data_IF_755034498704
#
_entry.id   IF_755034498704
#
_cell.length_a   1.000
_cell.length_b   1.000
_cell.length_c   1.000
_cell.angle_alpha   90.00
_cell.angle_beta   90.00
_cell.angle_gamma   90.00
#
_symmetry.space_group_name_H-M   'P 1'
#
loop_
_entity.id
_entity.type
_entity.pdbx_description
1 polymer ?
#
# COMPACT_ATOMS: atom_id res chain seq x y z
N UNK A 1 -22.07 20.07 11.36
CA UNK A 1 -21.04 18.71 11.52
C UNK A 1 -21.97 17.06 11.35
N UNK A 2 -22.11 16.41 10.20
CA UNK A 2 -22.67 14.87 10.04
C UNK A 2 -21.68 13.63 10.84
N UNK A 3 -22.16 12.89 10.64
CA UNK A 3 -21.66 11.44 11.52
C UNK A 3 -20.84 11.03 10.62
N UNK A 4 -20.84 10.41 9.55
CA UNK A 4 -19.80 9.85 8.40
C UNK A 4 -20.39 10.40 6.46
N UNK A 5 -19.58 10.69 5.87
CA UNK A 5 -19.58 10.30 4.64
C UNK A 5 -19.21 9.23 4.03
N UNK A 6 -19.53 8.66 3.03
CA UNK A 6 -19.06 7.54 2.01
C UNK A 6 -18.19 8.37 1.06
N UNK A 7 -17.13 8.09 0.55
CA UNK A 7 -16.36 8.40 -0.21
C UNK A 7 -15.62 7.08 -1.13
N UNK A 8 -16.15 7.68 -2.52
CA UNK A 8 -16.35 6.77 -3.65
C UNK A 8 -15.15 6.87 -4.78
N UNK A 9 -14.26 6.92 -5.06
CA UNK A 9 -12.98 6.87 -5.95
C UNK A 9 -13.44 6.27 -6.91
N UNK A 10 -13.46 6.70 -8.11
CA UNK A 10 -13.42 6.23 -9.51
C UNK A 10 -12.71 7.09 -10.52
N UNK A 11 -11.72 6.41 -11.24
CA UNK A 11 -10.92 6.76 -12.11
C UNK A 11 -11.58 6.22 -13.28
N UNK A 12 -12.92 5.77 -13.75
CA UNK A 12 -13.53 5.32 -14.82
C UNK A 12 -14.20 5.57 -15.53
N UNK A 13 -14.99 6.15 -16.39
CA UNK A 13 -16.26 6.58 -17.10
C UNK A 13 -17.27 5.28 -16.89
N UNK A 14 -16.19 3.99 -17.18
CA UNK A 14 -17.26 2.82 -17.05
C UNK A 14 -16.39 1.85 -16.41
N UNK A 15 -17.65 0.88 -15.46
CA UNK A 15 -17.74 0.18 -14.44
C UNK A 15 -17.59 -1.51 -15.17
N UNK A 16 -16.63 -2.22 -14.44
CA UNK A 16 -16.76 -3.82 -14.83
C UNK A 16 -17.99 -4.24 -13.85
N UNK A 17 -17.99 -5.43 -14.35
CA UNK A 17 -19.44 -6.38 -13.51
C UNK A 17 -18.98 -6.46 -11.78
N UNK A 18 -17.72 -6.51 -11.52
CA UNK A 18 -17.64 -6.66 -10.23
C UNK A 18 -17.65 -5.39 -9.64
N UNK A 19 -17.22 -4.18 -10.30
CA UNK A 19 -17.22 -2.89 -9.35
C UNK A 19 -18.83 -2.37 -9.47
N UNK A 20 -19.79 -2.81 -10.63
CA UNK A 20 -21.43 -2.35 -10.52
C UNK A 20 -21.78 -3.44 -9.34
N UNK A 21 -21.57 -4.60 -9.21
CA UNK A 21 -21.52 -5.47 -7.58
C UNK A 21 -21.29 -4.39 -6.31
N UNK A 22 -20.03 -4.34 -6.35
CA UNK A 22 -19.55 -3.01 -5.51
C UNK A 22 -20.51 -1.88 -4.77
N UNK A 23 -20.76 -1.27 -6.27
CA UNK A 23 -21.71 -0.28 -5.83
C UNK A 23 -22.86 -0.38 -5.85
N UNK A 24 -23.50 -1.42 -6.43
CA UNK A 24 -25.03 -1.71 -6.01
C UNK A 24 -24.85 -2.14 -4.61
N UNK A 25 -23.98 -2.43 -4.14
CA UNK A 25 -23.85 -2.75 -2.48
C UNK A 25 -23.58 -1.90 -1.27
N UNK A 26 -23.31 -1.09 -1.82
CA UNK A 26 -23.13 0.50 -1.29
C UNK A 26 -23.76 0.91 -1.19
N UNK A 27 -24.56 0.98 -2.35
CA UNK A 27 -26.55 1.71 -2.15
C UNK A 27 -26.97 1.23 -1.17
N UNK A 28 -27.35 -0.38 -1.47
CA UNK A 28 -28.43 -1.08 -0.85
C UNK A 28 -28.10 -1.16 0.88
N UNK A 29 -26.97 -0.71 1.01
CA UNK A 29 -26.68 -1.26 2.48
C UNK A 29 -26.40 -0.17 3.26
N UNK A 30 -25.48 1.11 2.60
CA UNK A 30 -25.33 2.19 3.29
C UNK A 30 -26.34 3.53 2.66
N UNK A 31 -27.94 3.17 2.09
CA UNK A 31 -28.44 4.36 1.69
C UNK A 31 -28.64 5.16 2.76
N UNK A 32 -28.35 5.11 4.11
CA UNK A 32 -28.64 6.43 5.01
C UNK A 32 -27.95 7.46 5.39
N UNK A 33 -26.45 7.18 4.54
CA UNK A 33 -25.68 7.94 4.53
C UNK A 33 -25.11 8.63 3.19
N UNK A 34 -24.42 10.27 3.55
CA UNK A 34 -24.29 11.20 2.33
C UNK A 34 -22.93 10.54 1.42
N UNK A 35 -23.56 9.72 0.35
CA UNK A 35 -22.39 9.31 -0.85
C UNK A 35 -22.30 9.89 -1.67
N UNK A 36 -20.38 10.24 -1.89
CA UNK A 36 -20.15 10.69 -2.80
C UNK A 36 -18.55 10.16 -3.72
N UNK A 37 -19.55 10.66 -5.44
CA UNK A 37 -18.28 9.56 -6.03
C UNK A 37 -17.30 10.64 -6.72
N UNK A 38 -16.29 10.96 -6.16
CA UNK A 38 -15.01 11.18 -6.29
C UNK A 38 -14.53 11.22 -7.79
N UNK A 39 -14.36 12.04 -8.85
CA UNK A 39 -14.40 11.55 -9.81
C UNK A 39 -13.48 12.54 -11.03
N UNK A 40 -12.23 12.44 -11.85
CA UNK A 40 -11.90 13.46 -12.87
C UNK A 40 -12.83 14.23 -13.32
N UNK A 41 -12.19 15.31 -13.75
CA UNK A 41 -13.04 16.49 -14.20
C UNK A 41 -12.77 16.27 -15.45
N UNK A 42 -13.82 16.53 -15.95
CA UNK A 42 -13.52 16.41 -17.48
C UNK A 42 -14.12 14.82 -17.67
N UNK A 43 -14.47 13.86 -16.86
CA UNK A 43 -14.95 12.84 -16.82
C UNK A 43 -16.38 12.52 -16.98
N UNK A 44 -17.25 12.11 -18.00
CA UNK A 44 -18.53 11.69 -18.17
C UNK A 44 -19.01 10.27 -17.54
N UNK A 45 -19.67 9.99 -16.14
CA UNK A 45 -20.21 9.52 -15.61
C UNK A 45 -21.61 9.20 -16.03
N UNK A 46 -21.80 8.12 -16.71
CA UNK A 46 -23.01 7.51 -16.81
C UNK A 46 -23.64 6.51 -15.86
N UNK A 47 -23.17 6.28 -14.79
CA UNK A 47 -23.58 4.96 -13.58
C UNK A 47 -23.66 5.50 -12.29
N UNK A 48 -23.75 6.88 -11.86
CA UNK A 48 -24.10 7.62 -11.17
C UNK A 48 -25.71 7.91 -10.52
N UNK A 49 -25.88 7.83 -9.13
CA UNK A 49 -27.71 7.46 -9.06
C UNK A 49 -27.71 8.87 -7.96
N UNK A 50 -28.00 8.58 -6.87
CA UNK A 50 -28.01 9.64 -5.85
C UNK A 50 -26.99 9.84 -4.81
N UNK A 51 -25.73 9.15 -5.66
CA UNK A 51 -24.23 9.78 -5.25
C UNK A 51 -24.26 11.51 -5.80
N UNK A 52 -23.59 12.26 -4.74
CA UNK A 52 -23.14 13.41 -5.17
C UNK A 52 -21.55 13.49 -5.80
N UNK A 53 -22.05 13.77 -7.38
CA UNK A 53 -20.69 13.69 -8.04
C UNK A 53 -19.80 15.08 -7.53
N UNK A 54 -18.36 14.32 -7.46
CA UNK A 54 -17.63 15.60 -6.49
C UNK A 54 -16.45 15.24 -7.75
N UNK A 55 -16.27 16.39 -8.43
CA UNK A 55 -15.21 16.29 -9.85
C UNK A 55 -13.80 16.86 -8.80
N UNK A 56 -12.72 16.37 -9.00
CA UNK A 56 -11.38 16.88 -8.55
C UNK A 56 -10.62 16.63 -9.88
N UNK A 57 -9.26 17.05 -9.50
CA UNK A 57 -8.36 17.57 -10.65
C UNK A 57 -8.08 16.00 -11.60
N UNK A 58 -7.89 15.84 -12.37
CA UNK A 58 -7.26 14.47 -13.03
C UNK A 58 -6.77 13.93 -13.07
N UNK A 59 -5.49 14.71 -12.39
CA UNK A 59 -4.12 14.18 -12.34
C UNK A 59 -4.10 13.60 -10.81
N UNK A 60 -4.97 13.43 -10.00
CA UNK A 60 -5.12 12.91 -8.65
C UNK A 60 -6.02 11.59 -8.67
N UNK A 61 -6.74 11.31 -9.77
CA UNK A 61 -6.82 10.06 -10.00
C UNK A 61 -6.17 9.44 -11.51
N UNK A 62 -5.06 9.89 -11.82
CA UNK A 62 -4.30 9.65 -13.35
C UNK A 62 -3.14 8.13 -12.77
N UNK A 63 -3.36 7.87 -11.06
CA UNK A 63 -2.38 6.79 -10.85
C UNK A 63 -2.86 6.29 -9.47
N UNK A 64 -2.25 5.10 -9.11
CA UNK A 64 -2.07 4.72 -7.90
C UNK A 64 -1.30 5.64 -7.12
N UNK A 65 0.04 6.22 -7.57
CA UNK A 65 0.64 7.22 -6.56
C UNK A 65 -0.20 8.29 -6.37
N UNK A 66 -0.85 8.67 -7.31
CA UNK A 66 -1.20 10.22 -7.38
C UNK A 66 -2.48 10.21 -6.88
N UNK A 67 -3.19 8.99 -6.57
CA UNK A 67 -4.45 9.08 -5.57
C UNK A 67 -4.12 8.82 -4.17
N UNK A 68 -3.26 8.45 -4.11
CA UNK A 68 -1.71 7.85 -2.58
C UNK A 68 -1.63 9.41 -2.37
N UNK A 69 -0.90 9.95 -2.94
CA UNK A 69 -0.56 11.62 -2.61
C UNK A 69 -1.69 12.37 -2.21
N UNK A 70 -2.60 12.35 -2.94
CA UNK A 70 -3.65 12.86 -2.76
C UNK A 70 -4.73 12.58 -1.59
N UNK A 71 -5.38 11.78 -1.53
CA UNK A 71 -5.75 11.37 0.17
C UNK A 71 -5.15 11.34 1.57
N UNK A 72 -3.53 11.74 1.36
CA UNK A 72 -2.98 12.50 2.09
C UNK A 72 -2.88 13.94 1.99
N UNK A 73 -3.37 14.79 1.04
CA UNK A 73 -3.27 15.83 1.23
C UNK A 73 -4.71 16.92 1.88
N UNK A 74 -3.88 18.03 2.61
CA UNK A 74 -5.03 18.73 3.13
C UNK A 74 -6.58 18.74 1.77
N UNK A 75 -6.03 19.89 0.79
CA UNK A 75 -7.38 19.54 -0.28
C UNK A 75 -8.49 18.53 -0.43
N UNK A 76 -7.94 17.28 0.10
CA UNK A 76 -8.86 16.10 0.02
C UNK A 76 -9.70 16.28 1.34
N UNK A 77 -9.22 16.29 2.57
CA UNK A 77 -10.12 16.61 4.05
C UNK A 77 -11.20 17.60 3.78
N UNK A 78 -10.43 18.30 3.30
CA UNK A 78 -11.02 19.66 3.37
C UNK A 78 -12.83 19.81 2.38
N UNK A 79 -12.49 18.82 1.42
CA UNK A 79 -14.14 18.37 0.97
C UNK A 79 -15.07 18.03 2.04
N UNK A 80 -14.14 17.46 2.87
CA UNK A 80 -15.54 16.69 3.69
C UNK A 80 -15.38 17.34 5.57
N UNK A 81 -14.54 18.39 5.90
CA UNK A 81 -14.42 19.20 6.83
C UNK A 81 -16.03 19.45 7.68
N UNK A 82 -16.91 19.56 7.11
CA UNK A 82 -18.52 18.86 7.59
C UNK A 82 -19.23 17.95 8.30
N UNK A 83 -18.01 16.73 8.07
CA UNK A 83 -18.02 15.48 8.63
C UNK A 83 -17.00 15.18 9.61
N UNK A 84 -17.58 14.05 10.88
CA UNK A 84 -17.01 13.98 11.45
C UNK A 84 -15.82 12.55 11.13
N UNK A 85 -16.28 11.90 10.24
CA UNK A 85 -16.10 10.69 9.63
C UNK A 85 -15.73 10.58 8.34
N UNK A 86 -14.95 10.04 7.09
CA UNK A 86 -15.06 9.82 5.90
C UNK A 86 -15.16 7.98 6.07
N UNK A 87 -16.05 7.62 5.35
CA UNK A 87 -15.43 5.95 4.67
C UNK A 87 -15.41 6.43 3.10
N UNK A 88 -13.63 5.79 3.08
CA UNK A 88 -13.58 5.59 1.56
C UNK A 88 -13.97 3.83 1.18
N UNK A 89 -14.42 4.01 0.37
CA UNK A 89 -15.20 2.76 -0.34
C UNK A 89 -14.66 2.91 -1.78
N UNK A 90 -13.36 1.95 -2.07
CA UNK A 90 -12.87 1.73 -3.33
C UNK A 90 -13.89 0.54 -4.28
N UNK A 91 -14.10 0.47 -5.27
CA UNK A 91 -14.82 -0.18 -6.24
C UNK A 91 -14.76 -1.90 -6.19
N UNK A 92 -13.78 -2.24 -5.58
CA UNK A 92 -13.19 -3.16 -5.38
C UNK A 92 -13.52 -3.54 -3.60
N UNK A 93 -14.34 -2.95 -3.07
CA UNK A 93 -15.02 -3.37 -1.68
C UNK A 93 -16.00 -3.47 -1.68
N UNK A 94 -16.40 -4.42 -0.54
CA UNK A 94 -17.73 -5.10 -0.30
C UNK A 94 -18.16 -4.78 1.22
N UNK A 95 -19.73 -4.09 1.12
CA UNK A 95 -19.82 -4.27 3.03
C UNK A 95 -21.37 -5.23 2.83
N UNK A 96 -21.50 -6.00 3.80
CA UNK A 96 -22.13 -6.95 4.16
C UNK A 96 -23.61 -6.79 5.16
N UNK A 97 -23.63 -5.52 5.88
CA UNK A 97 -24.29 -4.97 7.15
C UNK A 97 -23.82 -3.73 7.18
N UNK A 98 -25.43 -2.87 7.66
CA UNK A 98 -24.85 -1.48 8.40
C UNK A 98 -24.26 -1.07 9.65
N UNK A 99 -22.60 -1.43 9.64
CA UNK A 99 -22.18 -1.21 11.07
C UNK A 99 -21.36 0.03 11.14
N UNK A 100 -21.62 0.71 10.13
CA UNK A 100 -20.85 2.25 9.94
C UNK A 100 -20.91 3.05 10.98
N UNK A 101 -21.82 3.34 11.17
CA UNK A 101 -21.76 3.91 12.88
C UNK A 101 -21.30 3.38 14.08
N UNK A 102 -21.38 2.47 14.58
CA UNK A 102 -20.56 1.57 15.27
C UNK A 102 -19.56 2.10 15.39
N UNK A 103 -18.51 1.76 14.20
CA UNK A 103 -17.04 2.07 14.20
C UNK A 103 -16.80 3.90 14.41
N UNK A 104 -18.11 4.38 13.57
CA UNK A 104 -17.76 6.06 13.57
C UNK A 104 -17.79 6.80 15.34
N UNK A 105 -18.13 5.40 16.43
CA UNK A 105 -18.45 5.22 17.98
C UNK A 105 -17.43 4.98 18.84
N UNK A 106 -16.17 3.70 17.83
CA UNK A 106 -15.58 3.46 18.73
C UNK A 106 -14.72 4.69 18.99
N UNK A 107 -14.46 6.04 18.39
CA UNK A 107 -13.79 6.67 18.37
C UNK A 107 -12.64 6.41 17.72
N UNK A 108 -12.00 5.81 17.04
CA UNK A 108 -10.49 6.02 16.06
C UNK A 108 -10.51 6.70 15.25
N UNK A 109 -8.93 7.09 15.27
CA UNK A 109 -8.88 8.52 14.01
C UNK A 109 -8.76 7.35 12.29
N UNK A 110 -8.29 6.45 12.61
CA UNK A 110 -8.42 5.28 11.82
C UNK A 110 -8.44 3.99 11.56
N UNK A 111 -9.27 3.12 10.58
CA UNK A 111 -9.71 1.97 10.66
C UNK A 111 -10.09 1.13 9.42
N UNK A 112 -9.06 0.23 9.44
CA UNK A 112 -8.60 -0.51 7.88
C UNK A 112 -8.85 -1.96 8.30
N UNK A 113 -8.75 -2.90 7.11
CA UNK A 113 -8.36 -3.80 7.33
C UNK A 113 -7.23 -4.87 7.99
N UNK A 114 -7.30 -5.53 8.58
CA UNK A 114 -5.63 -6.12 9.16
C UNK A 114 -5.26 -7.03 8.37
N UNK A 115 -3.56 -6.71 8.44
CA UNK A 115 -3.22 -7.63 7.19
C UNK A 115 -2.45 -8.34 8.47
N UNK A 116 -3.23 -9.77 8.45
CA UNK A 116 -3.02 -11.04 9.11
C UNK A 116 -1.77 -11.25 9.46
N UNK A 117 -0.69 -11.36 8.61
CA UNK A 117 0.47 -11.55 8.69
C UNK A 117 1.34 -10.50 8.58
N UNK A 118 1.11 -9.49 8.74
CA UNK A 118 1.72 -8.08 8.12
C UNK A 118 2.55 -7.73 6.74
N UNK A 119 3.13 -6.70 6.68
CA UNK A 119 3.49 -6.41 5.26
C UNK A 119 4.83 -5.55 5.62
N UNK A 120 6.36 -5.96 5.19
CA UNK A 120 7.57 -6.05 5.42
C UNK A 120 7.55 -3.99 5.09
N UNK A 121 8.03 -3.47 6.05
CA UNK A 121 8.72 -2.11 5.96
C UNK A 121 9.47 -1.56 7.03
N UNK A 122 10.43 -1.80 6.58
CA UNK A 122 11.84 -1.37 7.60
C UNK A 122 12.11 -0.37 7.90
N UNK A 123 12.09 -0.03 9.32
CA UNK A 123 12.46 1.40 10.19
C UNK A 123 13.58 1.00 10.87
N UNK A 124 13.91 2.35 11.72
CA UNK A 124 14.45 1.96 12.79
C UNK A 124 14.03 1.14 14.09
N UNK A 125 12.90 1.28 14.23
CA UNK A 125 12.43 0.28 15.43
C UNK A 125 11.53 -0.76 14.99
N UNK A 126 10.67 -0.61 13.82
CA UNK A 126 9.99 -2.02 13.28
C UNK A 126 10.12 -2.18 12.07
N UNK A 127 10.42 -3.33 11.88
CA UNK A 127 10.03 -4.19 10.44
C UNK A 127 8.99 -4.59 9.73
N UNK A 128 7.40 -4.75 10.20
CA UNK A 128 6.48 -5.55 10.20
C UNK A 128 5.11 -4.65 10.09
N UNK A 129 4.37 -4.44 9.66
CA UNK A 129 3.42 -3.58 9.88
C UNK A 129 1.74 -4.16 9.65
N UNK A 130 0.78 -3.86 10.44
CA UNK A 130 -0.38 -5.03 10.54
C UNK A 130 -1.70 -4.21 10.04
N UNK A 131 -1.48 -2.85 10.49
CA UNK A 131 -2.81 -2.11 10.10
C UNK A 131 -2.90 -1.14 9.10
N UNK A 132 -3.33 -1.12 7.52
CA UNK A 132 -3.16 0.10 6.96
C UNK A 132 -4.03 0.09 5.66
N UNK A 133 -4.69 -0.91 5.38
CA UNK A 133 -5.96 -0.69 4.18
C UNK A 133 -6.29 1.00 3.62
N UNK A 134 -5.84 1.43 2.68
CA UNK A 134 -5.77 2.39 2.18
C UNK A 134 -7.55 2.00 1.69
N UNK A 135 -8.22 1.13 0.93
CA UNK A 135 -9.33 1.30 0.06
C UNK A 135 -10.16 0.94 0.64
N UNK A 136 -10.46 0.44 1.70
CA UNK A 136 -11.63 0.43 2.52
C UNK A 136 -11.23 0.43 4.14
N UNK A 137 -11.55 1.47 4.28
CA UNK A 137 -11.20 2.83 5.73
C UNK A 137 -11.84 3.51 6.05
N UNK A 138 -12.31 3.80 7.51
CA UNK A 138 -13.05 4.64 7.92
C UNK A 138 -11.62 5.69 9.06
N UNK A 139 -11.99 6.61 7.99
CA UNK A 139 -10.83 8.09 8.79
C UNK A 139 -11.56 9.51 8.69
N UNK A 140 -10.79 9.92 10.27
CA UNK A 140 -11.61 10.90 11.19
C UNK A 140 -11.18 11.82 10.42
N UNK A 141 -11.68 12.98 9.88
CA UNK A 141 -11.66 14.04 9.10
C UNK A 141 -10.65 14.92 10.10
N UNK A 142 -10.74 15.81 11.25
CA UNK A 142 -10.41 16.34 11.85
C UNK A 142 -8.83 15.69 12.39
N UNK A 143 -8.61 14.63 12.52
CA UNK A 143 -7.40 14.10 12.81
C UNK A 143 -5.83 13.96 11.45
N UNK A 144 -6.95 13.67 10.40
CA UNK A 144 -5.90 13.78 9.44
C UNK A 144 -5.66 14.99 8.45
N UNK A 145 -6.45 16.05 9.11
CA UNK A 145 -6.32 17.62 9.12
C UNK A 145 -4.81 17.74 9.68
N UNK A 146 -4.63 17.19 11.14
CA UNK A 146 -3.94 17.64 11.95
C UNK A 146 -2.90 17.19 12.23
N UNK A 147 -2.94 15.59 11.57
CA UNK A 147 -1.54 14.82 11.35
C UNK A 147 -1.24 15.37 10.02
N UNK A 148 -2.05 16.02 8.63
CA UNK A 148 -1.59 16.32 7.55
C UNK A 148 -1.09 17.67 7.83
N UNK A 149 -1.11 18.61 8.41
CA UNK A 149 -0.77 20.31 8.88
C UNK A 149 0.36 20.50 9.93
N UNK A 150 0.80 18.98 11.07
CA UNK A 150 1.68 19.35 12.30
C UNK A 150 2.91 18.89 11.88
N UNK A 151 2.45 17.40 11.24
CA UNK A 151 3.50 16.58 10.46
C UNK A 151 4.00 16.72 8.79
N UNK A 152 3.75 17.68 8.59
CA UNK A 152 3.63 17.81 7.04
C UNK A 152 5.15 17.38 6.41
N UNK A 153 6.06 17.35 7.11
CA UNK A 153 7.60 16.70 6.46
C UNK A 153 7.80 15.42 6.69
N UNK A 154 6.99 15.00 7.22
CA UNK A 154 7.04 13.28 7.41
C UNK A 154 6.01 12.88 6.71
N UNK A 155 4.97 13.44 6.18
CA UNK A 155 3.74 12.88 5.67
C UNK A 155 3.88 12.81 4.10
N UNK A 156 4.92 14.46 3.79
CA UNK A 156 5.88 14.57 2.74
C UNK A 156 6.92 13.50 2.09
N UNK A 157 7.27 12.86 3.50
CA UNK A 157 8.38 11.87 3.23
C UNK A 157 7.92 10.75 3.43
N UNK A 158 6.73 10.64 3.71
CA UNK A 158 5.96 9.38 3.32
C UNK A 158 5.58 9.02 2.18
N UNK A 159 4.36 10.05 1.42
CA UNK A 159 4.19 10.03 0.53
C UNK A 159 5.46 9.99 -0.43
N UNK A 160 6.05 10.11 -0.92
CA UNK A 160 7.93 10.03 -1.37
C UNK A 160 8.25 8.75 -1.89
N UNK A 161 8.08 7.87 -0.79
CA UNK A 161 8.33 6.68 -0.36
C UNK A 161 7.63 5.10 -0.34
N UNK A 162 5.73 5.64 0.18
CA UNK A 162 5.20 4.29 -0.16
C UNK A 162 4.20 4.97 -0.26
N UNK A 163 2.54 3.86 -0.14
CA UNK A 163 1.80 4.21 -1.11
C UNK A 163 0.93 4.72 0.72
N UNK A 164 -0.32 5.03 0.43
CA UNK A 164 -1.17 5.71 1.31
C UNK A 164 -1.26 5.01 3.12
N UNK A 165 -1.41 3.66 2.21
CA UNK A 165 -1.72 2.71 3.75
C UNK A 165 -0.27 2.48 4.70
N UNK A 166 0.61 2.37 3.60
CA UNK A 166 2.01 2.06 4.13
C UNK A 166 2.49 2.84 5.12
N UNK A 167 1.93 4.94 4.67
CA UNK A 167 2.05 6.01 5.10
C UNK A 167 1.47 6.10 6.58
N UNK A 168 0.19 5.99 6.67
CA UNK A 168 -0.58 5.88 7.48
C UNK A 168 -0.07 4.87 8.67
N UNK A 169 0.32 3.45 8.62
CA UNK A 169 0.92 2.26 9.61
C UNK A 169 2.50 3.29 9.37
N UNK A 170 3.28 3.38 8.56
CA UNK A 170 4.61 3.78 8.75
C UNK A 170 4.94 4.69 9.90
N UNK A 171 4.35 6.51 9.12
CA UNK A 171 4.39 7.83 9.70
C UNK A 171 2.79 7.94 10.46
N UNK A 172 2.10 7.54 10.73
CA UNK A 172 0.70 7.98 11.17
C UNK A 172 1.10 7.14 12.92
N UNK A 173 0.84 6.27 12.61
CA UNK A 173 0.85 4.98 13.86
C UNK A 173 0.98 5.85 15.54
N UNK A 174 2.20 6.84 15.40
CA UNK A 174 2.60 7.35 16.42
C UNK A 174 2.13 8.73 16.94
N UNK A 175 0.95 9.09 15.83
CA UNK A 175 -0.27 10.27 16.13
C UNK A 175 -1.52 10.24 15.85
N UNK A 176 -1.81 8.89 15.12
CA UNK A 176 -3.17 8.91 14.69
C UNK A 176 -3.38 7.79 16.08
N UNK A 177 -4.67 7.68 16.56
CA UNK A 177 -5.25 6.49 16.50
C UNK A 177 -5.87 5.57 16.13
N UNK A 178 -4.72 4.36 15.66
CA UNK A 178 -5.27 3.57 14.93
C UNK A 178 -6.18 2.56 15.42
N UNK A 179 -7.12 1.93 15.13
CA UNK A 179 -7.95 0.56 15.17
C UNK A 179 -6.87 -0.72 15.84
N UNK A 180 -7.78 -1.69 16.96
CA UNK A 180 -6.63 -2.68 17.02
C UNK A 180 -7.65 -3.80 16.57
N UNK A 181 -6.39 -4.93 16.71
CA UNK A 181 -7.18 -6.11 15.77
C UNK A 181 -8.45 -6.31 16.14
N UNK A 182 -9.02 -6.40 17.35
CA UNK A 182 -10.47 -6.97 17.25
C UNK A 182 -11.36 -5.89 16.24
N UNK A 183 -10.97 -4.84 16.36
CA UNK A 183 -12.20 -3.62 15.92
C UNK A 183 -11.50 -3.86 14.04
N UNK A 184 -10.34 -3.93 13.82
CA UNK A 184 -10.13 -4.20 12.55
C UNK A 184 -10.69 -5.07 11.71
N UNK A 185 -10.58 -6.65 12.33
CA UNK A 185 -11.02 -7.91 12.04
C UNK A 185 -12.23 -7.38 12.28
N UNK A 186 -13.23 -7.35 13.06
CA UNK A 186 -14.85 -6.76 12.97
C UNK A 186 -14.85 -5.37 11.45
N UNK A 187 -14.13 -4.79 11.18
CA UNK A 187 -14.29 -3.96 10.24
C UNK A 187 -13.80 -4.47 9.07
N UNK A 188 -13.15 -4.98 9.26
CA UNK A 188 -12.54 -5.77 7.63
C UNK A 188 -11.93 -6.69 6.81
N UNK A 189 -11.49 -7.66 6.00
CA UNK A 189 -11.51 -8.56 5.50
C UNK A 189 -10.26 -7.66 4.39
N UNK A 190 -9.23 -8.19 4.42
CA UNK A 190 -8.96 -8.06 3.11
C UNK A 190 -8.01 -9.19 2.35
N UNK A 191 -6.10 -9.26 3.19
CA UNK A 191 -5.52 -10.92 2.82
C UNK A 191 -5.97 -11.81 3.66
N UNK A 192 -5.76 -12.79 2.79
CA UNK A 192 -6.30 -14.77 3.57
C UNK A 192 -7.58 -14.19 4.27
N UNK A 193 -8.95 -13.88 3.61
CA UNK A 193 -9.76 -13.76 4.29
C UNK A 193 -10.55 -15.35 4.60
N UNK A 194 -10.44 -16.23 4.08
CA UNK A 194 -10.16 -17.26 4.36
C UNK A 194 -9.89 -17.61 5.73
N UNK A 195 -8.68 -17.49 6.00
CA UNK A 195 -7.89 -17.59 7.12
C UNK A 195 -8.74 -15.71 8.61
N UNK A 196 -8.88 -15.02 8.02
CA UNK A 196 -9.52 -14.00 8.68
C UNK A 196 -11.02 -14.39 9.49
N UNK A 197 -11.74 -15.15 8.13
CA UNK A 197 -13.13 -15.68 8.55
C UNK A 197 -13.43 -16.96 9.86
N UNK A 198 -12.05 -17.64 9.51
CA UNK A 198 -11.83 -19.02 10.79
C UNK A 198 -11.61 -18.76 12.19
N UNK A 199 -10.35 -17.87 12.18
CA UNK A 199 -10.07 -16.59 13.42
C UNK A 199 -11.45 -15.87 13.80
N UNK A 200 -12.00 -15.51 13.22
CA UNK A 200 -13.22 -14.71 13.64
C UNK A 200 -14.47 -16.06 13.65
N UNK A 201 -13.79 -16.97 13.97
CA UNK A 201 -15.10 -17.58 14.18
C UNK A 201 -16.03 -18.21 13.24
N UNK A 202 -16.20 -18.46 11.77
CA UNK A 202 -17.09 -18.43 10.98
C UNK A 202 -17.79 -16.95 11.00
N UNK A 203 -17.45 -16.08 11.44
CA UNK A 203 -18.70 -14.44 11.32
C UNK A 203 -17.58 -13.61 10.20
N UNK A 204 -18.51 -12.88 9.50
CA UNK A 204 -18.18 -11.70 7.94
C UNK A 204 -17.89 -10.63 8.96
N UNK A 205 -17.57 -9.85 8.39
CA UNK A 205 -16.55 -8.62 9.11
C UNK A 205 -17.72 -7.21 8.48
N UNK A 206 -18.15 -5.76 8.78
CA UNK A 206 -18.84 -5.18 8.47
C UNK A 206 -18.63 -5.32 6.50
N UNK A 207 -17.35 -5.26 6.33
CA UNK A 207 -17.37 -5.59 4.62
C UNK A 207 -15.78 -5.99 4.58
N UNK A 208 -15.18 -6.17 2.89
CA UNK A 208 -14.06 -6.22 3.07
C UNK A 208 -12.98 -5.33 1.38
N UNK A 209 -11.87 -5.39 1.29
CA UNK A 209 -11.18 -4.84 0.33
C UNK A 209 -10.99 -5.86 -0.60
N UNK A 210 -10.41 -4.91 -1.72
CA UNK A 210 -9.70 -6.19 -3.15
C UNK A 210 -10.13 -7.42 -2.98
N UNK A 211 -11.30 -7.32 -3.28
CA UNK A 211 -12.45 -9.08 -2.29
C UNK A 211 -12.26 -9.73 -4.18
N UNK A 212 -12.04 -9.09 -4.96
CA UNK A 212 -12.22 -9.86 -6.39
C UNK A 212 -10.49 -10.48 -6.93
N UNK A 213 -9.45 -10.05 -5.80
CA UNK A 213 -8.40 -10.04 -6.06
C UNK A 213 -7.47 -11.03 -4.79
N UNK A 214 -7.95 -10.97 -3.63
CA UNK A 214 -7.37 -11.72 -2.70
C UNK A 214 -8.78 -12.74 -2.20
N UNK A 215 -8.37 -13.93 -2.26
CA UNK A 215 -9.72 -15.25 -1.67
C UNK A 215 -11.07 -15.34 -3.04
N UNK A 216 -10.51 -15.16 -3.96
CA UNK A 216 -11.81 -14.50 -5.17
C UNK A 216 -12.68 -15.68 -5.12
N UNK A 217 -12.33 -16.95 -4.87
CA UNK A 217 -13.20 -18.24 -4.45
C UNK A 217 -14.38 -18.20 -3.50
N UNK A 218 -13.90 -17.66 -2.40
CA UNK A 218 -14.39 -17.86 -0.92
C UNK A 218 -15.17 -16.47 -0.75
N UNK A 219 -14.93 -15.81 -2.02
CA UNK A 219 -15.35 -14.43 -1.42
C UNK A 219 -16.72 -14.80 -3.02
N UNK A 220 -16.27 -15.23 -4.16
CA UNK A 220 -17.34 -15.43 -5.24
C UNK A 220 -18.70 -16.42 -4.08
N UNK A 221 -18.55 -17.19 -3.57
CA UNK A 221 -19.14 -18.05 -2.53
C UNK A 221 -20.87 -16.83 -1.84
N UNK A 222 -19.62 -16.36 -1.14
CA UNK A 222 -20.24 -15.46 0.06
C UNK A 222 -21.19 -14.68 -1.14
N UNK A 223 -20.62 -13.67 -1.94
CA UNK A 223 -21.37 -12.51 -2.61
C UNK A 223 -22.72 -12.53 -3.23
N UNK A 224 -21.79 -14.38 -3.60
CA UNK A 224 -23.21 -14.53 -4.85
C UNK A 224 -24.55 -15.07 -4.38
N UNK A 225 -24.04 -15.31 -2.47
CA UNK A 225 -25.53 -15.88 -1.98
C UNK A 225 -26.35 -14.19 -1.70
N UNK A 226 -25.47 -13.15 -2.21
CA UNK A 226 -26.40 -11.68 -1.65
C UNK A 226 -27.31 -11.51 -2.98
N UNK A 227 -27.03 -12.24 -3.79
CA UNK A 227 -27.93 -11.99 -4.96
C UNK A 227 -27.21 -10.93 -6.40
N UNK A 228 -25.78 -11.68 -6.71
CA UNK A 228 -24.97 -11.05 -7.60
C UNK A 228 -24.58 -12.36 -8.35
N UNK A 229 -23.36 -12.05 -9.49
CA UNK A 229 -23.15 -13.28 -9.46
C UNK A 229 -21.54 -12.29 -10.27
N UNK A 230 -20.57 -12.68 -9.17
CA UNK A 230 -19.30 -12.02 -9.65
C UNK A 230 -18.27 -13.11 -10.24
N UNK A 231 -17.56 -12.26 -10.96
CA UNK A 231 -16.99 -12.69 -12.24
C UNK A 231 -15.21 -12.94 -11.53
N UNK A 232 -14.79 -14.10 -11.78
CA UNK A 232 -13.68 -14.79 -11.15
C UNK A 232 -12.24 -14.13 -12.40
N UNK A 233 -11.43 -12.90 -11.82
CA UNK A 233 -10.44 -12.19 -12.14
C UNK A 233 -9.09 -13.72 -12.24
N UNK A 234 -8.25 -13.51 -12.85
CA UNK A 234 -6.78 -14.10 -12.77
C UNK A 234 -6.26 -13.34 -12.17
N UNK A 235 -5.70 -13.99 -11.18
CA UNK A 235 -4.43 -13.65 -10.56
C UNK A 235 -2.91 -13.15 -11.06
N UNK A 236 -2.72 -12.04 -10.88
CA UNK A 236 -1.76 -11.30 -11.16
C UNK A 236 -0.35 -11.88 -9.93
N UNK A 237 0.89 -11.45 -10.74
CA UNK A 237 1.90 -12.37 -9.92
C UNK A 237 2.14 -11.02 -8.55
N UNK A 238 1.88 -10.30 -8.43
CA UNK A 238 1.38 -9.30 -7.11
C UNK A 238 0.95 -9.80 -6.01
N UNK A 239 -0.51 -10.37 -6.81
CA UNK A 239 -1.38 -10.95 -5.69
C UNK A 239 -1.30 -12.04 -5.48
N UNK A 240 -0.41 -13.06 -6.17
CA UNK A 240 0.24 -14.85 -5.93
C UNK A 240 0.90 -14.41 -4.79
N UNK A 241 1.90 -13.56 -5.43
CA UNK A 241 3.27 -13.31 -3.63
C UNK A 241 2.39 -12.80 -2.25
N UNK A 242 1.35 -12.09 -2.40
CA UNK A 242 0.81 -11.05 -1.75
C UNK A 242 0.20 -12.35 -1.06
N UNK A 243 -0.78 -13.13 -1.40
CA UNK A 243 -2.26 -14.23 -0.80
C UNK A 243 -1.11 -15.61 -0.13
N UNK A 244 0.01 -15.46 -0.48
CA UNK A 244 0.56 -16.41 -0.12
C UNK A 244 1.08 -17.11 1.55
N UNK A 245 0.10 -16.13 2.18
CA UNK A 245 -0.01 -16.34 3.69
C UNK A 245 1.27 -16.55 4.41
N UNK A 246 1.22 -17.40 5.28
CA UNK A 246 2.25 -18.12 6.51
C UNK A 246 3.49 -18.73 5.20
N UNK A 247 3.28 -19.07 3.85
CA UNK A 247 4.24 -19.73 2.80
C UNK A 247 5.34 -18.60 2.47
N UNK A 248 4.44 -17.46 1.59
CA UNK A 248 5.20 -16.10 1.77
C UNK A 248 5.69 -16.06 2.76
N UNK A 249 4.78 -16.36 4.25
CA UNK A 249 5.50 -16.01 5.52
C UNK A 249 6.33 -17.43 6.43
N UNK A 250 7.31 -17.61 5.40
CA UNK A 250 8.70 -18.38 6.09
C UNK A 250 9.35 -16.97 5.84
N UNK A 251 9.28 -15.90 5.05
CA UNK A 251 9.64 -14.80 4.83
C UNK A 251 10.54 -14.26 5.60
N UNK A 252 11.34 -13.96 6.17
CA UNK A 252 11.90 -13.51 7.27
C UNK A 252 12.17 -14.26 8.31
N UNK A 253 11.31 -15.34 8.71
CA UNK A 253 11.10 -16.17 10.38
C UNK A 253 12.48 -15.55 10.51
N UNK A 254 13.78 -16.02 10.07
CA UNK A 254 14.82 -15.62 10.40
C UNK A 254 14.79 -14.12 10.70
N UNK A 255 14.11 -12.97 11.18
CA UNK A 255 13.49 -12.02 10.92
C UNK A 255 14.66 -11.14 11.09
N UNK A 256 15.75 -10.57 9.92
CA UNK A 256 16.90 -9.93 9.75
C UNK A 256 18.09 -10.19 10.42
N UNK A 257 18.85 -11.19 10.42
CA UNK A 257 20.37 -10.89 10.81
C UNK A 257 21.19 -10.21 10.26
N UNK A 258 21.62 -9.30 10.35
CA UNK A 258 22.29 -8.16 9.95
C UNK A 258 23.78 -8.78 9.18
N UNK A 259 24.39 -10.19 9.58
CA UNK A 259 25.38 -10.35 9.96
C UNK A 259 25.21 -11.35 8.02
N UNK A 260 24.25 -11.99 8.41
CA UNK A 260 23.55 -12.59 7.13
C UNK A 260 23.04 -11.91 6.03
N UNK A 261 22.83 -10.84 5.99
CA UNK A 261 22.71 -9.79 4.68
C UNK A 261 24.08 -9.62 4.28
N UNK A 262 25.31 -8.96 4.77
CA UNK A 262 26.67 -9.00 4.57
C UNK A 262 27.04 -10.60 3.68
N UNK A 263 26.82 -11.43 4.07
CA UNK A 263 27.16 -12.93 4.24
C UNK A 263 26.71 -13.37 2.91
N UNK A 264 25.55 -12.90 2.56
CA UNK A 264 25.32 -13.40 1.15
C UNK A 264 25.16 -12.82 -0.05
N UNK A 265 25.30 -11.29 -0.25
CA UNK A 265 25.59 -9.87 -0.44
C UNK A 265 27.44 -10.76 -1.00
N UNK A 266 28.47 -10.69 -0.09
CA UNK A 266 29.85 -11.33 -0.28
C UNK A 266 29.47 -12.49 -1.10
N UNK A 267 28.69 -13.44 -1.25
CA UNK A 267 28.36 -14.34 -2.36
C UNK A 267 27.76 -14.27 -3.48
N UNK A 268 26.72 -13.49 -3.40
CA UNK A 268 25.93 -12.80 -4.95
C UNK A 268 27.07 -12.01 -5.41
N UNK A 269 27.79 -11.32 -5.19
CA UNK A 269 28.57 -9.98 -5.64
C UNK A 269 29.93 -10.36 -4.89
N UNK A 270 30.74 -11.17 -6.54
CA UNK A 270 32.11 -11.36 -6.92
C UNK A 270 33.24 -10.03 -6.18
N UNK A 271 34.29 -10.34 -5.65
CA UNK A 271 34.82 -8.91 -5.02
C UNK A 271 34.42 -7.65 -4.77
N UNK A 272 33.37 -8.22 -4.20
CA UNK A 272 32.62 -6.88 -3.43
C UNK A 272 33.12 -6.09 -1.83
N UNK A 273 33.30 -5.15 -1.91
CA UNK A 273 34.21 -4.29 -0.97
C UNK A 273 33.22 -4.00 0.32
N UNK A 274 31.82 -3.88 0.43
CA UNK A 274 30.68 -3.93 1.12
C UNK A 274 30.13 -2.49 0.76
N UNK A 275 30.48 -1.79 -0.48
CA UNK A 275 29.74 -0.68 -0.73
C UNK A 275 28.46 -0.81 -2.00
N UNK A 276 27.76 0.05 -1.86
CA UNK A 276 26.50 -0.31 -3.01
C UNK A 276 25.56 0.84 -3.18
N UNK A 277 24.77 1.08 -4.58
CA UNK A 277 23.95 1.41 -4.94
C UNK A 277 22.83 0.79 -4.72
N UNK A 278 21.63 1.65 -4.17
CA UNK A 278 20.25 0.90 -4.12
C UNK A 278 19.44 1.47 -5.03
N UNK A 279 18.81 1.26 -5.94
CA UNK A 279 18.04 1.43 -7.61
C UNK A 279 16.76 1.01 -6.55
N UNK A 280 15.51 2.70 -6.50
CA UNK A 280 14.29 2.75 -6.39
C UNK A 280 14.34 3.07 -4.96
N UNK A 281 14.31 4.89 -5.05
CA UNK A 281 14.16 5.27 -3.65
C UNK A 281 12.07 5.64 -3.05
N UNK A 282 11.82 4.37 -2.88
CA UNK A 282 9.97 3.40 -2.97
C UNK A 282 10.03 2.51 -1.54
N UNK A 283 9.34 2.28 -1.50
CA UNK A 283 9.34 1.53 -0.14
C UNK A 283 10.33 0.02 -0.09
N UNK A 284 10.51 -0.74 -1.53
CA UNK A 284 11.43 -1.93 -0.79
C UNK A 284 13.01 -1.21 -0.77
N UNK A 285 13.29 0.04 -1.43
CA UNK A 285 14.49 1.00 -1.19
C UNK A 285 14.75 1.54 0.25
N UNK A 286 13.50 1.98 0.82
CA UNK A 286 14.16 2.56 2.30
C UNK A 286 13.46 1.42 3.06
N UNK A 287 12.68 0.62 2.73
CA UNK A 287 13.28 -0.66 3.74
C UNK A 287 14.49 -1.21 3.73
N UNK A 288 15.23 -1.81 2.51
CA UNK A 288 16.88 -1.70 2.66
C UNK A 288 17.69 -0.94 3.08
N UNK A 289 17.65 0.22 2.64
CA UNK A 289 18.19 1.51 3.33
C UNK A 289 17.95 1.35 5.07
N UNK A 290 16.97 0.98 5.68
CA UNK A 290 16.87 1.05 7.11
C UNK A 290 17.93 -0.37 7.48
N UNK A 291 17.21 -1.23 6.66
CA UNK A 291 18.08 -2.80 6.91
C UNK A 291 19.25 -3.07 7.15
N UNK A 292 20.21 -1.66 6.45
CA UNK A 292 21.61 -1.80 6.13
C UNK A 292 21.83 -1.20 7.40
N UNK A 293 21.03 -0.48 8.28
CA UNK A 293 21.44 0.78 9.57
C UNK A 293 22.76 -0.17 10.37
N UNK A 294 23.42 0.29 10.35
CA UNK A 294 24.51 -0.49 11.89
C UNK A 294 25.08 -2.27 11.50
N UNK A 295 25.07 -2.30 9.79
CA UNK A 295 25.75 -3.37 9.56
C UNK A 295 27.02 -2.61 8.68
N UNK A 296 28.16 -3.33 8.01
CA UNK A 296 29.15 -3.01 7.26
C UNK A 296 28.73 -2.65 5.94
N UNK A 297 27.28 -2.63 5.45
CA UNK A 297 27.39 -1.93 3.84
C UNK A 297 26.97 -0.50 4.06
N UNK A 298 27.83 -0.09 3.06
CA UNK A 298 27.71 1.36 2.97
C UNK A 298 27.15 1.91 1.52
N UNK A 299 26.15 2.32 1.73
CA UNK A 299 24.87 2.78 0.43
C UNK A 299 25.38 3.95 0.22
N UNK A 300 25.83 4.21 -0.73
CA UNK A 300 26.77 5.34 -1.38
C UNK A 300 26.16 6.45 -2.00
N UNK A 301 24.75 5.93 -2.58
CA UNK A 301 23.63 6.80 -3.19
C UNK A 301 22.53 5.74 -3.22
N UNK A 302 21.34 6.05 -3.50
CA UNK A 302 20.18 5.77 -4.02
C UNK A 302 19.86 5.95 -5.52
N UNK A 303 19.48 5.39 -6.30
CA UNK A 303 19.20 5.95 -7.57
C UNK A 303 17.62 5.45 -7.97
N UNK A 304 17.11 7.03 -8.35
CA UNK A 304 15.94 6.81 -9.09
C UNK A 304 15.35 7.23 -10.33
N UNK A 305 14.37 6.93 -11.25
CA UNK A 305 14.11 7.64 -12.16
C UNK A 305 13.23 9.20 -11.98
N UNK A 306 12.38 8.82 -11.07
CA UNK A 306 11.43 10.22 -10.70
C UNK A 306 12.19 11.47 -10.55
N UNK A 307 11.80 12.14 -11.04
CA UNK A 307 13.12 13.30 -10.96
C UNK A 307 12.31 14.56 -9.70
N UNK A 308 11.01 14.05 -9.53
CA UNK A 308 11.20 14.51 -8.23
C UNK A 308 11.26 14.29 -6.68
N UNK A 309 12.18 12.99 -6.92
CA UNK A 309 13.05 12.55 -5.93
C UNK A 309 14.53 12.91 -5.82
N UNK A 310 14.69 13.35 -6.73
CA UNK A 310 16.55 13.65 -7.33
C UNK A 310 16.88 15.01 -6.34
N UNK A 311 18.15 14.68 -5.57
CA UNK A 311 18.72 15.92 -4.65
C UNK A 311 18.01 15.69 -3.01
N UNK A 312 16.81 15.15 -3.09
CA UNK A 312 16.33 14.45 -1.49
C UNK A 312 16.89 13.73 -0.90
N UNK A 313 16.68 12.82 -0.14
CA UNK A 313 17.37 12.01 0.89
C UNK A 313 16.25 10.52 1.30
N UNK A 314 17.19 9.68 1.45
CA UNK A 314 16.54 8.32 2.52
C UNK A 314 17.36 8.08 3.75
N UNK A 315 16.71 8.56 4.90
CA UNK A 315 17.98 8.89 6.27
C UNK A 315 18.93 10.31 5.55
N UNK A 316 20.46 9.60 6.03
CA UNK A 316 21.27 10.38 5.26
C UNK A 316 21.97 10.44 4.00
N UNK A 317 21.35 9.57 3.16
CA UNK A 317 21.42 8.78 2.21
C UNK A 317 21.22 9.58 0.57
N UNK A 318 21.86 10.16 -0.05
CA UNK A 318 21.51 11.46 -1.29
C UNK A 318 20.76 10.19 -2.74
N UNK A 319 19.45 11.14 -3.07
CA UNK A 319 18.90 10.26 -4.50
C UNK A 319 19.18 10.96 -5.57
N UNK A 320 20.22 10.20 -6.52
CA UNK A 320 20.51 10.68 -7.60
C UNK A 320 20.10 9.98 -9.10
N UNK A 321 20.23 10.16 -10.46
CA UNK A 321 19.87 9.56 -11.44
C UNK A 321 20.70 8.71 -12.00
N UNK A 322 20.27 7.48 -12.37
CA UNK A 322 21.07 6.67 -13.20
C UNK A 322 22.44 6.46 -14.12
N UNK A 323 22.40 8.16 -15.06
CA UNK A 323 23.47 8.68 -15.74
C UNK A 323 24.44 8.91 -14.38
N UNK A 324 23.74 9.62 -13.21
CA UNK A 324 24.80 10.26 -11.91
C UNK A 324 26.00 8.94 -11.83
N UNK A 325 24.60 8.34 -11.50
CA UNK A 325 25.42 6.56 -10.94
C UNK A 325 26.46 5.87 -11.94
N UNK A 326 25.97 6.33 -13.11
CA UNK A 326 27.10 5.91 -14.03
C UNK A 326 28.57 6.71 -14.74
N UNK A 327 28.39 8.01 -14.50
CA UNK A 327 29.40 8.80 -14.42
C UNK A 327 30.33 8.59 -13.31
N UNK A 328 29.71 8.46 -12.04
CA UNK A 328 30.68 8.22 -10.96
C UNK A 328 31.39 6.92 -10.84
N UNK A 329 32.21 6.76 -9.81
CA UNK A 329 32.98 5.17 -9.43
C UNK A 329 31.86 4.37 -9.51
N UNK A 330 32.03 3.08 -9.67
CA UNK A 330 31.16 2.08 -10.33
C UNK A 330 31.26 1.16 -8.71
N UNK A 331 30.32 1.80 -8.14
CA UNK A 331 29.76 0.37 -7.37
C UNK A 331 28.33 -0.31 -7.79
N UNK A 332 28.19 -1.93 -7.23
CA UNK A 332 27.58 -2.82 -7.58
C UNK A 332 25.87 -2.07 -7.27
N UNK A 333 24.81 -2.52 -8.10
CA UNK A 333 23.81 -1.65 -8.11
C UNK A 333 22.43 -2.70 -7.36
N UNK A 334 21.78 -2.92 -6.36
CA UNK A 334 20.75 -3.68 -5.67
C UNK A 334 19.69 -2.70 -6.74
N UNK A 335 18.76 -3.39 -6.94
CA UNK A 335 17.55 -3.13 -7.44
C UNK A 335 16.62 -3.65 -6.73
N UNK A 336 16.21 -2.47 -5.79
CA UNK A 336 15.05 -2.83 -4.94
C UNK A 336 13.75 -2.13 -5.34
N UNK A 337 12.93 -3.81 -6.23
CA UNK A 337 11.66 -3.16 -6.58
C UNK A 337 10.76 -4.66 -6.55
N UNK A 338 9.43 -4.37 -6.54
CA UNK A 338 8.59 -5.30 -6.55
C UNK A 338 8.25 -6.04 -7.98
N UNK A 339 8.73 -5.38 -9.21
CA UNK A 339 8.86 -5.40 -10.46
C UNK A 339 9.73 -4.75 -11.36
N UNK A 340 11.18 -5.42 -11.06
CA UNK A 340 12.41 -4.86 -11.16
C UNK A 340 12.70 -4.90 -12.94
N UNK A 341 11.85 -6.08 -13.87
CA UNK A 341 11.85 -6.08 -14.90
C UNK A 341 12.65 -4.72 -15.99
N UNK A 342 11.43 -4.10 -16.00
CA UNK A 342 12.25 -2.84 -16.61
C UNK A 342 13.49 -2.03 -16.23
N UNK A 343 13.57 -2.43 -14.91
CA UNK A 343 14.90 -2.18 -14.55
C UNK A 343 16.21 -2.91 -15.14
N UNK A 344 16.06 -4.22 -15.22
CA UNK A 344 16.61 -5.56 -15.03
C UNK A 344 17.21 -5.14 -16.53
N UNK A 345 16.32 -5.16 -17.75
CA UNK A 345 16.81 -4.40 -19.13
C UNK A 345 17.49 -3.12 -19.17
N UNK A 346 16.73 -2.29 -18.39
CA UNK A 346 17.50 -1.05 -18.45
C UNK A 346 19.13 -0.80 -18.25
N UNK A 347 19.44 -1.82 -17.52
CA UNK A 347 20.97 -1.44 -16.59
C UNK A 347 21.53 -2.70 -17.33
N UNK A 348 20.84 -4.06 -18.11
CA UNK A 348 21.71 -4.66 -19.14
C UNK A 348 22.05 -3.81 -20.64
N UNK A 349 20.88 -2.73 -20.90
CA UNK A 349 21.64 -2.40 -22.15
C UNK A 349 22.28 -1.38 -21.53
N UNK A 350 22.68 -0.76 -20.57
CA UNK A 350 23.77 0.18 -19.98
C UNK A 350 25.27 -1.11 -20.38
N UNK A 351 25.03 -2.10 -20.76
CA UNK A 351 26.47 -3.48 -20.50
C UNK A 351 26.69 -3.81 -19.30
N UNK A 352 25.86 -3.22 -18.32
CA UNK A 352 25.97 -3.69 -16.71
C UNK A 352 25.93 -5.32 -17.13
N UNK A 353 26.56 -6.38 -15.80
CA UNK A 353 26.49 -7.94 -16.15
C UNK A 353 25.80 -8.04 -14.65
N UNK A 354 24.77 -8.53 -14.88
CA UNK A 354 23.68 -9.50 -13.45
C UNK A 354 24.46 -10.31 -12.97
N UNK A 355 24.91 -10.23 -11.50
CA UNK A 355 25.55 -10.98 -10.80
C UNK A 355 26.61 -10.30 -10.66
N UNK A 356 27.12 -9.46 -10.60
CA UNK A 356 28.64 -8.57 -10.92
C UNK A 356 27.91 -7.07 -10.98
N UNK A 357 27.89 -6.22 -11.75
CA UNK A 357 27.88 -4.77 -11.61
C UNK A 357 26.24 -4.58 -11.29
N UNK A 358 25.08 -5.50 -10.85
CA UNK A 358 24.09 -5.16 -10.58
C UNK A 358 23.53 -6.60 -9.71
N UNK A 359 22.36 -6.87 -8.65
CA UNK A 359 21.70 -7.64 -8.72
C UNK A 359 20.10 -7.72 -8.03
N UNK A 360 19.37 -8.54 -8.00
CA UNK A 360 18.20 -8.27 -7.62
C UNK A 360 17.27 -8.24 -6.29
N UNK A 361 16.79 -7.70 -5.49
CA UNK A 361 16.10 -7.91 -4.59
C UNK A 361 15.33 -9.21 -3.85
N UNK A 362 15.01 -9.38 -5.09
CA UNK A 362 13.81 -10.86 -5.10
C UNK A 362 15.01 -12.05 -5.21
N UNK A 363 15.86 -12.16 -5.77
CA UNK A 363 17.11 -12.77 -5.60
C UNK A 363 17.56 -12.63 -4.64
N UNK A 364 17.78 -12.07 -3.70
CA UNK A 364 18.52 -11.41 -2.73
C UNK A 364 17.83 -12.60 -1.57
N UNK A 365 16.49 -12.12 -1.74
CA UNK A 365 15.87 -12.68 -0.49
C UNK A 365 15.28 -14.21 -0.86
N UNK A 366 15.44 -14.75 -2.02
CA UNK A 366 15.56 -16.02 -2.53
C UNK A 366 16.87 -16.78 -1.51
N UNK A 367 17.92 -16.33 -1.87
CA UNK A 367 18.97 -16.69 -1.51
C UNK A 367 19.33 -16.26 -0.25
N UNK A 368 18.93 -15.36 0.70
CA UNK A 368 18.80 -15.84 1.91
C UNK A 368 17.91 -16.87 2.48
N UNK A 369 16.79 -16.75 1.82
CA UNK A 369 15.93 -18.05 2.40
C UNK A 369 16.15 -19.24 1.72
N UNK A 370 17.05 -19.80 1.15
CA UNK A 370 17.99 -20.96 1.06
C UNK A 370 18.47 -21.05 1.76
N UNK A 371 19.23 -20.24 2.64
CA UNK A 371 20.72 -20.97 4.18
C UNK A 371 19.37 -21.63 5.17
N UNK A 372 18.20 -22.36 4.92
CA UNK A 372 17.69 -22.91 6.45
C UNK A 372 17.93 -23.87 6.38
#
# INVERSE_FOLDING_TARGET
>A
MNKVAVVIPSHKAKLSNNEKISLTQCRRVLKKYDRFLVVPEGTTIDYADDEKLLPVRAEYLSSRKAYSEYVLSEEFYQLFEDYEYILIYQLDAFVFEDKLEYFCNLGYDYIGAEWLHGVECHTTEKSLWYFANGGFSLRKVSAFLRWIRECKATVDYGKMLVPEDMAIAVFGSEYLKIAKRPDSMDFAYEMHPEECHKLHGGQLPFGCHAWHRFGRYFWKEIIDSYGYDVEIIPENQETIILSSGPERFEKLKKYFSKEKLYKTLLRMIPDWDGTIYVFGAGHYGFSFANMALGTEIEIVNIIDNDNNKIGKKINDIEIISLNDALEKERHTILVAMANPQNVEELLLSHGLIKGKDFILSVDLQREMCNEC
#
